data_IF_285529767601
#
_entry.id   IF_285529767601
#
_cell.length_a   1.000
_cell.length_b   1.000
_cell.length_c   1.000
_cell.angle_alpha   90.00
_cell.angle_beta   90.00
_cell.angle_gamma   90.00
#
_symmetry.space_group_name_H-M   'P 1'
#
loop_
_entity.id
_entity.type
_entity.pdbx_description
1 polymer ?
#
# COMPACT_ATOMS: atom_id res chain seq x y z
N UNK A 1 -5.05 -7.92 5.04
CA UNK A 1 -5.08 -7.02 4.13
C UNK A 1 -6.43 -6.20 4.20
N UNK A 2 -7.29 -6.90 4.52
CA UNK A 2 -8.84 -6.53 4.55
C UNK A 2 -9.32 -5.16 5.55
N UNK A 3 -8.52 -5.64 6.91
CA UNK A 3 -8.78 -4.75 8.11
C UNK A 3 -7.67 -3.20 7.73
N UNK A 4 -6.57 -3.54 7.17
CA UNK A 4 -5.61 -2.71 7.02
C UNK A 4 -6.32 -1.66 5.48
N UNK A 5 -6.66 -2.13 4.55
CA UNK A 5 -6.77 -1.34 3.33
C UNK A 5 -8.68 -0.99 3.71
N UNK A 6 -9.39 -1.22 5.02
CA UNK A 6 -10.26 -0.43 5.42
C UNK A 6 -9.92 0.81 6.36
N UNK A 7 -9.02 0.12 6.88
CA UNK A 7 -8.23 1.78 8.09
C UNK A 7 -7.92 2.52 7.05
N UNK A 8 -7.51 2.39 5.73
CA UNK A 8 -6.58 3.15 5.01
C UNK A 8 -7.73 4.16 3.98
N UNK A 9 -9.20 4.22 4.05
CA UNK A 9 -10.44 4.27 3.69
C UNK A 9 -10.39 5.39 4.76
N UNK A 10 -10.26 5.15 5.95
CA UNK A 10 -10.43 6.15 6.81
C UNK A 10 -9.27 7.84 6.76
N UNK A 11 -7.92 6.76 6.89
CA UNK A 11 -6.96 7.96 6.43
C UNK A 11 -7.18 8.84 5.25
N UNK A 12 -7.89 8.08 3.94
CA UNK A 12 -8.10 8.89 3.14
C UNK A 12 -9.26 10.53 3.35
N UNK A 13 -10.30 9.74 4.01
CA UNK A 13 -11.62 10.37 4.58
C UNK A 13 -11.06 11.89 5.38
N UNK A 14 -9.82 11.03 6.10
CA UNK A 14 -9.69 12.63 7.24
C UNK A 14 -8.62 13.11 6.59
N UNK A 15 -8.22 13.26 5.98
CA UNK A 15 -6.93 13.75 5.23
C UNK A 15 -5.39 13.89 6.35
N UNK A 16 -5.19 12.72 6.98
CA UNK A 16 -4.69 12.48 8.55
C UNK A 16 -2.39 12.60 7.83
N UNK A 17 -2.59 13.07 6.75
CA UNK A 17 -1.49 13.26 6.00
C UNK A 17 -0.51 12.22 5.22
N UNK A 18 -1.47 10.73 5.18
CA UNK A 18 -1.37 9.82 4.68
C UNK A 18 -1.63 10.18 3.05
N UNK A 19 -0.97 11.05 2.67
CA UNK A 19 -0.81 10.97 1.01
C UNK A 19 1.17 11.53 0.52
N UNK A 20 1.09 10.60 -0.57
CA UNK A 20 2.30 11.07 -1.52
C UNK A 20 3.11 12.23 -1.61
N UNK A 21 4.32 12.02 -2.90
CA UNK A 21 4.55 13.48 -3.72
C UNK A 21 3.84 14.08 -4.13
N UNK A 22 3.97 15.40 -4.51
CA UNK A 22 2.80 16.75 -5.47
C UNK A 22 3.41 15.83 -6.91
N UNK A 23 1.74 15.41 -7.40
CA UNK A 23 1.39 15.11 -8.38
C UNK A 23 1.96 15.74 -9.37
N UNK A 24 3.15 15.92 -10.33
CA UNK A 24 3.36 17.07 -11.33
C UNK A 24 3.06 16.52 -13.04
N UNK A 25 2.81 15.35 -12.89
CA UNK A 25 2.16 14.64 -13.90
C UNK A 25 0.68 14.66 -13.87
N UNK A 26 0.85 14.23 -15.85
CA UNK A 26 -0.13 14.48 -16.60
C UNK A 26 -0.87 13.00 -16.34
N UNK A 27 -2.71 13.35 -16.53
CA UNK A 27 -3.22 11.60 -16.34
C UNK A 27 -3.40 11.56 -17.43
N UNK A 28 -2.76 10.56 -17.77
CA UNK A 28 -2.55 9.26 -18.73
C UNK A 28 -4.40 8.95 -19.70
N UNK A 29 -4.06 9.09 -21.15
CA UNK A 29 -5.41 9.30 -21.97
C UNK A 29 -6.00 7.82 -21.50
N UNK A 30 -5.81 6.82 -21.09
CA UNK A 30 -6.21 5.29 -20.75
C UNK A 30 -6.80 5.30 -19.71
N UNK A 31 -6.50 6.47 -18.34
CA UNK A 31 -6.89 6.64 -17.64
C UNK A 31 -8.69 7.60 -17.62
N UNK A 32 -8.38 8.34 -18.32
CA UNK A 32 -9.47 9.41 -18.50
C UNK A 32 -11.39 9.23 -17.55
N UNK A 33 -10.96 7.81 -17.88
CA UNK A 33 -12.58 7.59 -17.27
C UNK A 33 -13.04 7.56 -15.85
N UNK A 34 -11.26 7.28 -15.13
CA UNK A 34 -11.74 7.54 -13.48
C UNK A 34 -11.73 8.90 -13.03
N UNK A 35 -12.08 9.46 -11.93
CA UNK A 35 -12.53 10.92 -11.19
C UNK A 35 -11.09 11.25 -11.04
N UNK A 36 -10.72 12.68 -11.38
CA UNK A 36 -9.50 13.74 -11.38
C UNK A 36 -8.77 13.11 -9.62
N UNK A 37 -9.45 13.05 -8.77
CA UNK A 37 -9.42 13.18 -7.36
C UNK A 37 -8.68 11.62 -7.05
N UNK A 38 -8.51 10.36 -8.22
CA UNK A 38 -8.57 9.38 -7.59
C UNK A 38 -6.80 9.47 -8.60
N UNK A 39 -6.17 10.28 -9.03
CA UNK A 39 -5.00 10.97 -9.96
C UNK A 39 -4.29 11.77 -8.72
N UNK A 40 -4.79 12.76 -8.77
CA UNK A 40 -4.37 14.02 -7.88
C UNK A 40 -5.35 14.62 -7.26
N UNK A 41 -5.15 14.89 -5.93
CA UNK A 41 -5.68 15.46 -4.47
C UNK A 41 -5.27 16.26 -4.15
N UNK A 42 -6.23 17.52 -3.30
CA UNK A 42 -5.40 18.37 -2.47
C UNK A 42 -5.78 17.64 -1.27
N UNK A 43 -6.91 16.96 -0.90
CA UNK A 43 -7.10 16.60 0.61
C UNK A 43 -8.13 18.30 1.24
N UNK A 44 -9.06 18.60 0.46
CA UNK A 44 -9.50 19.83 1.44
C UNK A 44 -10.15 19.48 2.96
N UNK A 45 -10.40 20.61 3.25
CA UNK A 45 -10.20 19.97 4.60
C UNK A 45 -9.72 18.90 5.64
N UNK A 46 -8.41 19.29 5.37
CA UNK A 46 -7.47 18.05 6.01
C UNK A 46 -7.53 17.85 7.34
N UNK A 47 -7.45 17.44 8.19
CA UNK A 47 -7.34 17.05 9.60
C UNK A 47 -5.95 17.66 10.45
N UNK A 48 -4.83 17.58 9.45
CA UNK A 48 -3.80 18.47 9.86
C UNK A 48 -4.18 19.92 9.85
N UNK A 49 -4.66 20.44 8.88
CA UNK A 49 -4.69 21.86 8.61
C UNK A 49 -3.28 22.28 7.70
N UNK A 50 -2.96 21.33 6.91
CA UNK A 50 -1.55 21.30 5.80
C UNK A 50 -2.28 22.11 4.78
N UNK A 51 -1.18 23.04 3.92
CA UNK A 51 -1.68 23.66 3.07
C UNK A 51 -1.81 25.49 2.97
N UNK A 52 -2.85 25.35 2.15
CA UNK A 52 -3.21 26.95 2.27
C UNK A 52 -5.07 26.74 2.64
N UNK A 53 -5.17 28.10 3.34
CA UNK A 53 -6.71 28.03 3.52
C UNK A 53 -7.37 28.02 2.39
N UNK A 54 -8.44 27.68 2.84
CA UNK A 54 -10.08 27.42 1.42
C UNK A 54 -10.41 28.94 1.93
N UNK A 55 -10.43 29.44 0.88
CA UNK A 55 -11.05 31.10 0.84
C UNK A 55 -12.99 30.52 1.07
N UNK A 56 -13.18 31.53 2.05
CA UNK A 56 -14.96 31.91 2.46
C UNK A 56 -15.06 30.71 3.86
N UNK A 57 -14.13 29.45 4.03
CA UNK A 57 -14.45 28.26 4.76
C UNK A 57 -14.30 28.67 6.41
N UNK A 58 -15.35 29.19 6.92
CA UNK A 58 -15.18 29.70 8.64
C UNK A 58 -15.59 27.40 9.13
N UNK A 59 -14.55 27.23 10.04
CA UNK A 59 -14.91 26.02 11.01
C UNK A 59 -13.53 25.62 11.25
N UNK A 60 -13.52 24.73 11.77
CA UNK A 60 -12.85 23.66 12.08
C UNK A 60 -11.90 22.66 10.72
N UNK A 61 -10.65 22.45 10.50
CA UNK A 61 -10.32 22.54 9.38
C UNK A 61 -10.65 22.80 7.92
N UNK A 62 -9.74 23.98 7.92
CA UNK A 62 -10.10 24.95 6.55
C UNK A 62 -9.00 25.18 5.59
N UNK A 63 -7.94 24.16 5.75
CA UNK A 63 -6.85 23.90 5.07
C UNK A 63 -7.07 22.68 3.96
N UNK A 64 -6.60 22.94 2.92
CA UNK A 64 -6.07 22.32 1.77
C UNK A 64 -4.80 22.24 1.26
N UNK A 65 -4.20 21.39 0.82
CA UNK A 65 -3.36 21.06 -0.19
C UNK A 65 -2.83 22.01 -1.61
N UNK A 66 -1.98 22.89 -1.47
CA UNK A 66 -1.51 23.78 -2.57
C UNK A 66 -1.06 23.08 -3.89
N UNK A 67 -0.73 22.40 -3.90
CA UNK A 67 -1.08 21.43 -5.26
C UNK A 67 -1.66 20.03 -4.53
N UNK A 68 -1.94 19.25 -6.17
CA UNK A 68 -2.52 18.00 -5.68
C UNK A 68 -0.91 16.87 -5.99
N UNK A 69 -1.61 15.91 -4.57
CA UNK A 69 -0.27 14.99 -4.46
C UNK A 69 -1.32 13.80 -5.17
N UNK A 70 -0.28 12.41 -4.74
CA UNK A 70 -0.61 11.18 -4.82
C UNK A 70 -1.45 10.69 -3.82
N UNK A 71 -2.75 10.32 -4.27
CA UNK A 71 -3.59 9.91 -2.76
C UNK A 71 -3.30 8.22 -2.55
N UNK A 72 -2.00 8.30 -1.78
CA UNK A 72 -1.55 7.06 -1.62
C UNK A 72 -2.33 6.16 -0.40
N UNK A 73 -3.24 6.91 0.30
CA UNK A 73 -3.85 6.25 1.12
C UNK A 73 -4.89 5.21 0.29
N UNK A 74 -5.14 6.04 -0.83
CA UNK A 74 -6.44 5.49 -1.27
C UNK A 74 -5.85 4.10 -2.34
N UNK A 75 -4.96 4.24 -3.23
CA UNK A 75 -3.88 3.58 -3.92
C UNK A 75 -3.51 2.39 -2.53
N UNK A 76 -3.04 2.48 -1.21
CA UNK A 76 -2.60 1.28 -0.37
C UNK A 76 -4.34 0.79 0.07
N UNK A 77 -6.02 1.20 -0.13
CA UNK A 77 -6.68 0.58 0.26
C UNK A 77 -7.50 -0.25 -1.06
N UNK A 78 -7.48 0.48 -1.91
CA UNK A 78 -7.53 -0.54 -2.99
C UNK A 78 -6.69 -1.68 -3.30
N UNK A 79 -4.93 -1.66 -3.43
CA UNK A 79 -4.57 -2.66 -3.25
C UNK A 79 -4.92 -3.68 -2.83
N UNK A 80 -4.92 -3.39 -0.64
CA UNK A 80 -4.35 -4.35 0.00
C UNK A 80 -6.32 -4.77 -0.03
N UNK A 81 -7.44 -4.60 -0.48
CA UNK A 81 -8.65 -5.16 -0.46
C UNK A 81 -8.85 -5.73 -1.70
N UNK A 82 -8.18 -5.56 -2.94
CA UNK A 82 -8.03 -6.37 -4.21
C UNK A 82 -7.34 -7.77 -3.65
N UNK A 83 -5.68 -7.61 -2.99
CA UNK A 83 -5.16 -8.58 -2.69
C UNK A 83 -6.01 -9.57 -1.68
N UNK A 84 -6.44 -8.50 -0.90
CA UNK A 84 -7.18 -9.44 0.34
C UNK A 84 -8.35 -10.70 -0.93
N UNK A 85 -9.22 -10.03 -1.88
CA UNK A 85 -10.31 -10.54 -2.40
C UNK A 85 -9.63 -11.43 -3.41
N UNK A 86 -8.08 -11.26 -4.44
CA UNK A 86 -7.53 -12.23 -4.50
C UNK A 86 -7.56 -13.70 -4.03
N UNK A 87 -6.73 -13.60 -2.35
CA UNK A 87 -6.37 -14.60 -1.85
C UNK A 87 -7.48 -15.31 -1.06
N UNK A 88 -9.00 -14.42 -1.01
CA UNK A 88 -10.13 -15.42 -0.88
C UNK A 88 -10.54 -16.33 -1.71
N UNK A 89 -10.36 -15.56 -2.99
CA UNK A 89 -10.76 -16.31 -4.60
C UNK A 89 -9.79 -18.01 -3.86
N UNK A 90 -8.43 -17.79 -3.76
CA UNK A 90 -7.71 -19.23 -3.54
C UNK A 90 -7.82 -19.74 -2.36
N UNK A 91 -8.66 -19.36 -1.70
CA UNK A 91 -8.69 -20.05 0.05
C UNK A 91 -9.05 -21.68 -0.24
N UNK A 92 -9.40 -21.98 -1.24
CA UNK A 92 -10.31 -22.89 -1.34
C UNK A 92 -9.45 -24.15 -2.33
N UNK A 93 -8.26 -23.54 -2.88
CA UNK A 93 -7.13 -24.42 -3.75
C UNK A 93 -5.88 -24.44 -3.01
N UNK A 94 -5.29 -23.76 -1.92
CA UNK A 94 -4.36 -23.44 -1.19
C UNK A 94 -4.57 -24.80 -0.12
N UNK A 95 -4.26 -25.69 0.05
CA UNK A 95 -4.70 -26.97 0.68
C UNK A 95 -3.22 -26.96 1.68
N UNK A 96 -2.18 -26.67 1.45
CA UNK A 96 -0.78 -26.71 2.38
C UNK A 96 -0.66 -25.78 3.15
N UNK A 97 -0.41 -26.21 4.48
CA UNK A 97 -0.59 -25.54 5.81
C UNK A 97 0.63 -24.30 5.41
N UNK A 98 0.95 -23.37 5.91
CA UNK A 98 1.42 -21.99 5.82
C UNK A 98 1.71 -21.40 4.58
N UNK A 99 1.36 -22.15 2.96
CA UNK A 99 1.90 -21.44 1.68
C UNK A 99 0.71 -20.31 1.87
N UNK A 100 -0.15 -20.31 2.07
CA UNK A 100 -1.10 -18.88 2.72
C UNK A 100 -0.23 -17.55 3.13
N UNK A 101 0.05 -17.99 4.56
CA UNK A 101 0.51 -17.37 5.33
C UNK A 101 1.99 -16.74 4.56
N UNK A 102 2.90 -17.25 3.92
CA UNK A 102 3.93 -16.98 3.19
C UNK A 102 3.67 -16.15 1.77
N UNK A 103 2.52 -16.63 1.41
CA UNK A 103 1.79 -16.30 -0.06
C UNK A 103 1.62 -13.96 1.11
N UNK A 104 0.92 -14.55 2.12
CA UNK A 104 0.32 -12.69 2.53
C UNK A 104 1.55 -11.95 2.74
N UNK A 105 2.86 -12.85 3.18
CA UNK A 105 4.09 -12.16 3.78
C UNK A 105 4.60 -11.40 2.52
N UNK A 106 4.56 -11.92 1.55
CA UNK A 106 5.29 -11.61 0.24
C UNK A 106 4.22 -10.70 -0.40
N UNK A 107 2.89 -10.49 -0.56
CA UNK A 107 2.09 -9.46 -1.21
C UNK A 107 2.01 -8.48 -0.33
N UNK A 108 1.95 -8.07 0.51
CA UNK A 108 2.10 -7.24 1.92
C UNK A 108 3.15 -6.42 1.89
N UNK A 109 4.43 -7.12 1.82
CA UNK A 109 5.49 -6.75 1.52
C UNK A 109 5.76 -6.03 0.22
N UNK A 110 5.57 -6.38 -0.69
CA UNK A 110 5.64 -6.08 -2.26
C UNK A 110 4.89 -4.91 -1.98
N UNK A 111 3.71 -4.69 -1.71
CA UNK A 111 2.99 -3.20 -1.84
C UNK A 111 2.87 -2.41 -0.65
N UNK A 112 3.87 -3.04 0.64
CA UNK A 112 4.12 -1.93 1.34
C UNK A 112 5.84 -1.23 1.01
N UNK A 113 6.62 -1.55 -0.10
CA UNK A 113 7.46 -1.43 -0.72
C UNK A 113 7.06 -0.27 -1.65
N UNK A 114 5.79 -0.53 -2.71
CA UNK A 114 5.85 -0.03 -3.53
C UNK A 114 5.10 1.49 -3.51
N UNK A 115 4.40 1.30 -2.61
CA UNK A 115 4.00 2.50 -2.10
C UNK A 115 4.48 3.61 -1.77
N UNK A 116 5.44 3.18 -0.97
CA UNK A 116 6.88 3.64 -0.28
C UNK A 116 7.42 4.44 -0.68
N UNK A 117 8.11 3.64 -2.01
CA UNK A 117 8.84 4.61 -3.37
C UNK A 117 7.82 5.88 -3.69
N UNK A 118 6.73 6.13 -3.04
CA UNK A 118 5.53 7.03 -3.60
C UNK A 118 5.19 8.06 -2.44
N UNK A 119 5.29 7.85 -1.32
CA UNK A 119 5.29 8.67 -0.19
C UNK A 119 6.20 9.57 -0.09
N UNK A 120 6.49 10.65 0.39
CA UNK A 120 7.13 11.51 1.33
C UNK A 120 7.41 11.06 2.65
N UNK A 121 8.81 10.31 2.49
CA UNK A 121 9.13 9.56 3.83
C UNK A 121 10.18 10.17 4.20
N UNK A 122 10.97 10.42 5.22
CA UNK A 122 12.72 10.52 5.65
C UNK A 122 13.49 9.72 5.61
N UNK A 123 14.51 9.29 4.77
CA UNK A 123 15.43 8.29 4.22
C UNK A 123 16.62 8.21 5.55
N UNK A 124 16.46 7.16 6.07
CA UNK A 124 17.15 6.50 7.67
C UNK A 124 18.88 6.19 6.80
N UNK A 125 19.56 6.88 7.06
CA UNK A 125 21.10 6.50 7.06
C UNK A 125 21.33 4.84 7.48
N UNK A 126 21.75 4.09 7.06
CA UNK A 126 21.90 3.01 7.43
C UNK A 126 22.95 2.06 6.94
N UNK A 127 24.04 1.62 7.24
CA UNK A 127 25.14 1.33 6.63
C UNK A 127 25.64 2.27 5.37
N UNK A 128 25.45 3.33 4.92
CA UNK A 128 25.70 3.62 3.74
C UNK A 128 24.49 4.12 2.64
N UNK A 129 23.22 2.93 3.07
CA UNK A 129 22.12 3.06 2.09
C UNK A 129 21.33 4.36 2.63
N UNK A 130 20.82 5.13 1.71
CA UNK A 130 19.68 5.65 2.58
C UNK A 130 18.17 5.06 2.32
N UNK A 131 18.11 4.32 3.07
CA UNK A 131 16.74 3.14 3.11
C UNK A 131 15.88 3.51 4.67
N UNK A 132 14.46 3.71 4.05
CA UNK A 132 13.59 3.76 5.26
C UNK A 132 12.97 2.72 6.21
N UNK A 133 13.22 2.87 7.05
CA UNK A 133 12.41 1.86 8.19
C UNK A 133 11.24 0.75 7.11
N UNK A 134 10.25 1.08 6.64
CA UNK A 134 9.21 0.44 5.84
C UNK A 134 10.05 -0.29 4.58
N UNK A 135 11.01 0.12 3.96
CA UNK A 135 12.13 -0.66 2.82
C UNK A 135 12.33 -1.37 4.09
N UNK A 136 12.99 -1.95 4.78
CA UNK A 136 13.73 -2.78 6.12
C UNK A 136 13.28 -3.72 6.11
N UNK A 137 11.56 -3.56 6.34
CA UNK A 137 10.49 -4.41 7.22
C UNK A 137 10.14 -5.23 5.94
N UNK A 138 9.69 -4.47 4.79
CA UNK A 138 8.76 -5.33 3.65
C UNK A 138 9.50 -5.88 2.95
N UNK A 139 10.99 -5.60 2.83
CA UNK A 139 12.02 -6.75 2.76
C UNK A 139 12.38 -7.75 3.66
N UNK A 140 12.30 -7.66 4.57
CA UNK A 140 12.71 -8.67 5.87
C UNK A 140 11.20 -9.67 5.23
N UNK A 141 10.21 -9.04 5.14
CA UNK A 141 8.54 -10.13 4.85
C UNK A 141 8.90 -10.85 3.48
N UNK A 142 9.18 -9.96 2.50
CA UNK A 142 9.25 -10.54 1.25
C UNK A 142 10.37 -11.42 1.04
N UNK A 143 11.27 -11.43 1.59
CA UNK A 143 12.64 -12.80 1.75
C UNK A 143 12.23 -13.55 2.79
N UNK A 144 11.33 -13.41 3.47
CA UNK A 144 10.86 -14.64 4.65
C UNK A 144 9.58 -15.49 4.24
N UNK A 145 9.14 -14.65 3.25
CA UNK A 145 7.54 -15.51 2.54
C UNK A 145 8.49 -16.11 1.71
N UNK A 146 9.14 -15.62 0.75
CA UNK A 146 10.43 -16.43 -0.14
C UNK A 146 10.99 -17.92 -0.07
N UNK A 147 11.97 -17.61 1.16
CA UNK A 147 12.21 -18.49 1.92
C UNK A 147 10.98 -19.49 2.24
N UNK A 148 10.24 -19.43 3.04
CA UNK A 148 8.70 -19.78 3.87
C UNK A 148 8.32 -21.11 2.47
N UNK A 149 7.97 -20.59 1.58
CA UNK A 149 7.67 -21.03 0.11
C UNK A 149 9.11 -22.53 0.18
N UNK A 150 10.09 -21.87 -0.38
CA UNK A 150 11.00 -22.89 -1.12
C UNK A 150 11.24 -24.05 -0.11
N UNK A 151 11.06 -23.64 1.21
CA UNK A 151 11.40 -24.52 2.28
C UNK A 151 9.99 -25.22 1.78
N UNK A 152 8.82 -25.30 2.02
CA UNK A 152 7.68 -26.29 1.98
C UNK A 152 7.76 -26.80 0.95
N UNK A 153 8.03 -26.60 -0.72
CA UNK A 153 7.82 -27.19 -1.63
C UNK A 153 9.14 -27.89 -1.70
N UNK A 154 10.41 -28.00 -0.68
CA UNK A 154 11.62 -28.97 -0.80
C UNK A 154 11.17 -29.85 0.16
N UNK A 155 10.23 -29.79 1.42
CA UNK A 155 9.71 -30.36 1.99
C UNK A 155 8.76 -31.55 1.36
N UNK A 156 7.59 -30.81 0.39
CA UNK A 156 7.37 -32.01 0.17
C UNK A 156 7.43 -32.74 -1.49
N UNK A 157 8.47 -32.34 -1.94
CA UNK A 157 9.20 -33.09 -2.95
C UNK A 157 10.27 -33.98 -2.49
N UNK A 158 10.48 -33.96 -0.78
CA UNK A 158 11.38 -35.04 0.03
C UNK A 158 10.39 -35.79 0.31
N UNK A 159 8.96 -35.83 0.40
CA UNK A 159 7.94 -36.54 1.07
C UNK A 159 7.41 -37.24 0.01
N UNK A 160 7.49 -36.69 -1.56
CA UNK A 160 6.79 -37.26 -2.66
C UNK A 160 5.97 -37.38 -3.25
N UNK A 161 4.82 -36.22 -2.40
CA UNK A 161 3.87 -35.94 -2.31
C UNK A 161 3.39 -35.02 -3.33
N UNK A 162 2.34 -35.27 -4.29
CA UNK A 162 1.89 -34.43 -5.50
C UNK A 162 1.38 -33.29 -5.15
N UNK A 163 2.39 -31.76 -5.43
CA UNK A 163 1.67 -30.80 -5.44
C UNK A 163 0.54 -30.38 -5.57
N UNK A 164 -0.65 -30.50 -4.97
CA UNK A 164 -2.11 -29.92 -5.38
C UNK A 164 -2.05 -28.73 -4.75
N UNK A 165 -1.86 -27.46 -6.04
CA UNK A 165 -1.81 -26.12 -5.86
C UNK A 165 -3.57 -25.47 -5.82
#
# INVERSE_FOLDING_TARGET
MLAYGVGRIGCHLAGDGDWGIVNNHQKPPTLRWLPDWMWSFKFPHNTIDAGIKIDGCAGVHCAQLRAGVYPTSFYEAVICIGLFALMWLFRKRIRVPGLMFYLFLILNGTERFLIETIRINDRYRVLGLELTQAEMISAAMVIGGLVGIIAIICRQLKQGKRIHL
#
